data_IF_725799917293
#
_entry.id   IF_725799917293
#
_cell.length_a   1.000
_cell.length_b   1.000
_cell.length_c   1.000
_cell.angle_alpha   90.00
_cell.angle_beta   90.00
_cell.angle_gamma   90.00
#
_symmetry.space_group_name_H-M   'P 1'
#
loop_
_entity.id
_entity.type
_entity.pdbx_description
1 polymer ?
#
# COMPACT_ATOMS: atom_id res chain seq x y z
N UNK A 1 -5.90 -0.51 26.00
CA UNK A 1 -7.53 -1.38 25.83
C UNK A 1 -8.10 -0.13 25.67
N UNK A 2 -8.55 1.20 26.43
CA UNK A 2 -9.57 1.96 25.50
C UNK A 2 -9.10 2.56 24.43
N UNK A 3 -7.26 3.21 24.63
CA UNK A 3 -6.74 3.91 23.44
C UNK A 3 -6.28 3.05 22.58
N UNK A 4 -6.20 1.97 22.66
CA UNK A 4 -6.19 1.11 21.48
C UNK A 4 -7.64 1.02 20.84
N UNK A 5 -8.52 0.80 21.45
CA UNK A 5 -9.85 0.77 20.60
C UNK A 5 -9.96 2.02 20.13
N UNK A 6 -10.15 3.39 20.85
CA UNK A 6 -10.06 4.39 20.26
C UNK A 6 -9.22 4.61 19.19
N UNK A 7 -7.80 4.54 18.88
CA UNK A 7 -7.00 4.28 17.95
C UNK A 7 -7.54 3.95 16.66
N UNK A 8 -7.72 1.79 16.92
CA UNK A 8 -8.00 1.25 15.87
C UNK A 8 -9.25 1.89 15.48
N UNK A 9 -10.51 2.40 16.33
CA UNK A 9 -11.77 2.71 15.61
C UNK A 9 -11.59 4.14 14.46
N UNK A 10 -10.96 5.34 14.96
CA UNK A 10 -10.21 6.00 13.97
C UNK A 10 -9.51 5.94 12.71
N UNK A 11 -8.45 5.01 12.83
CA UNK A 11 -7.66 4.41 12.00
C UNK A 11 -8.81 3.62 10.57
N UNK A 12 -9.56 2.36 11.68
CA UNK A 12 -10.67 2.20 10.32
C UNK A 12 -11.43 2.72 9.57
N UNK A 13 -11.67 4.10 10.61
CA UNK A 13 -12.66 4.82 9.64
C UNK A 13 -12.08 5.99 8.73
N UNK A 14 -10.56 6.30 8.98
CA UNK A 14 -9.64 7.21 8.21
C UNK A 14 -9.90 6.60 6.60
N UNK A 15 -9.65 4.93 6.68
CA UNK A 15 -9.25 4.12 5.65
C UNK A 15 -10.91 3.75 5.19
N UNK A 16 -12.05 4.20 5.43
CA UNK A 16 -12.82 4.07 4.35
C UNK A 16 -13.75 3.18 5.25
N UNK A 17 -13.59 2.59 6.25
CA UNK A 17 -14.64 1.27 7.14
C UNK A 17 -16.00 1.97 6.77
N UNK A 18 -16.94 1.80 6.48
CA UNK A 18 -18.33 2.19 6.63
C UNK A 18 -19.18 1.75 7.78
N UNK A 19 -18.74 0.54 8.58
CA UNK A 19 -19.23 0.84 9.73
C UNK A 19 -18.51 -0.16 10.66
N UNK A 20 -18.73 0.07 12.32
CA UNK A 20 -17.93 -0.27 12.88
C UNK A 20 -18.68 -1.15 14.20
N UNK A 21 -18.78 -1.77 14.27
CA UNK A 21 -19.61 -2.69 15.88
C UNK A 21 -18.75 -3.11 16.84
N UNK A 22 -19.62 -2.58 18.13
CA UNK A 22 -19.01 -2.24 19.44
C UNK A 22 -18.85 -3.71 19.99
N UNK A 23 -18.48 -5.21 19.96
CA UNK A 23 -18.83 -5.79 20.84
C UNK A 23 -18.05 -5.75 22.11
N UNK A 24 -18.85 -5.30 23.51
CA UNK A 24 -20.00 -5.42 23.56
C UNK A 24 -20.52 -3.74 23.98
N UNK A 25 -21.37 -3.19 24.22
CA UNK A 25 -22.02 -1.91 24.59
C UNK A 25 -22.27 -2.08 26.12
N UNK A 26 -22.78 -3.34 26.54
CA UNK A 26 -22.71 -3.64 28.02
C UNK A 26 -21.97 -5.04 28.74
N UNK A 27 -21.44 -4.64 29.82
CA UNK A 27 -20.28 -5.66 30.51
C UNK A 27 -20.94 -7.13 30.61
N UNK A 28 -20.31 -7.83 29.93
CA UNK A 28 -21.06 -9.76 30.44
C UNK A 28 -20.06 -10.29 31.25
N UNK A 29 -20.35 -11.57 31.64
CA UNK A 29 -19.99 -12.63 32.63
C UNK A 29 -18.38 -12.91 31.60
N UNK A 30 -16.90 -12.52 31.91
CA UNK A 30 -15.87 -12.57 31.63
C UNK A 30 -15.65 -11.48 29.91
N UNK A 31 -16.62 -10.90 29.69
CA UNK A 31 -16.31 -9.67 28.75
C UNK A 31 -16.49 -8.04 29.57
N UNK A 32 -14.85 -7.60 29.72
CA UNK A 32 -15.05 -6.66 30.53
C UNK A 32 -13.93 -5.54 29.57
N UNK A 33 -14.71 -3.67 30.41
CA UNK A 33 -14.19 -2.84 29.73
C UNK A 33 -15.64 -2.27 28.78
N UNK A 34 -16.49 -2.64 28.63
CA UNK A 34 -17.63 -1.69 27.92
C UNK A 34 -18.03 -0.69 28.15
N UNK A 35 -19.26 0.20 27.93
CA UNK A 35 -19.05 1.41 28.31
C UNK A 35 -19.88 1.20 29.33
N UNK A 36 -20.93 0.41 29.23
CA UNK A 36 -22.07 0.50 30.27
C UNK A 36 -21.34 -0.99 30.99
N UNK A 37 -21.50 -0.89 32.24
CA UNK A 37 -20.97 -1.89 33.18
C UNK A 37 -22.00 -2.72 33.47
N UNK A 38 -22.14 -4.21 34.00
CA UNK A 38 -22.69 -5.44 34.73
C UNK A 38 -24.14 -5.09 35.07
N UNK A 39 -24.15 -4.11 35.90
CA UNK A 39 -25.01 -3.16 36.85
C UNK A 39 -25.90 -2.55 36.04
N UNK A 40 -25.70 -1.76 35.07
CA UNK A 40 -25.82 -0.75 34.29
C UNK A 40 -25.05 0.22 34.58
N UNK A 41 -24.67 0.61 35.22
CA UNK A 41 -23.50 1.92 35.29
C UNK A 41 -22.93 2.53 34.05
N UNK A 42 -22.52 3.67 34.16
CA UNK A 42 -21.84 4.18 32.90
C UNK A 42 -20.66 4.43 33.55
N UNK A 43 -19.92 3.65 32.62
CA UNK A 43 -18.47 4.05 32.47
C UNK A 43 -18.06 5.39 31.40
N UNK A 44 -17.63 6.61 32.41
CA UNK A 44 -17.63 7.62 31.82
C UNK A 44 -16.43 8.06 30.73
N UNK A 45 -15.06 7.83 30.91
CA UNK A 45 -14.33 8.20 30.09
C UNK A 45 -14.53 6.94 28.48
N UNK A 46 -15.19 5.68 28.75
CA UNK A 46 -15.74 5.06 27.48
C UNK A 46 -16.61 5.69 27.09
N UNK A 47 -17.95 5.85 27.37
CA UNK A 47 -19.07 6.72 27.05
C UNK A 47 -18.99 8.27 26.75
N UNK A 48 -17.84 8.66 27.48
CA UNK A 48 -17.62 9.78 26.52
C UNK A 48 -16.64 10.11 25.16
N UNK A 49 -16.21 8.69 25.08
CA UNK A 49 -15.24 8.24 23.62
C UNK A 49 -16.85 7.65 22.43
N UNK A 50 -17.53 7.00 22.79
CA UNK A 50 -18.52 7.08 21.99
C UNK A 50 -19.27 7.83 21.31
N UNK A 51 -19.83 8.86 22.53
CA UNK A 51 -20.22 10.15 22.39
C UNK A 51 -19.76 11.47 21.45
N UNK A 52 -18.22 11.47 21.60
CA UNK A 52 -17.23 11.98 20.96
C UNK A 52 -17.27 11.49 19.44
N UNK A 53 -17.05 10.45 19.31
CA UNK A 53 -17.34 9.70 17.95
C UNK A 53 -18.69 9.73 17.30
N UNK A 54 -19.68 9.49 17.77
CA UNK A 54 -20.81 9.90 16.98
C UNK A 54 -20.94 11.21 16.97
N UNK A 55 -20.75 12.44 17.57
CA UNK A 55 -20.52 13.85 17.31
C UNK A 55 -19.62 14.22 15.65
N UNK A 56 -18.24 13.40 15.88
CA UNK A 56 -17.80 13.53 14.77
C UNK A 56 -17.97 12.47 13.84
N UNK A 57 -18.74 12.00 13.38
CA UNK A 57 -19.26 11.25 12.48
C UNK A 57 -20.48 12.23 12.07
N UNK A 58 -21.22 12.54 12.20
CA UNK A 58 -22.42 13.37 12.43
C UNK A 58 -21.85 14.47 11.74
N UNK A 59 -20.83 15.20 11.64
CA UNK A 59 -20.42 16.27 11.66
C UNK A 59 -19.32 16.34 10.28
N UNK A 60 -18.50 14.94 10.30
CA UNK A 60 -18.15 15.25 8.57
C UNK A 60 -19.21 14.67 7.93
N UNK A 61 -20.49 14.31 8.46
CA UNK A 61 -22.04 13.66 7.59
C UNK A 61 -21.30 12.38 6.38
N UNK A 62 -20.71 11.39 7.47
CA UNK A 62 -19.34 10.26 7.16
C UNK A 62 -20.20 9.27 5.82
N UNK A 63 -20.92 9.35 6.01
CA UNK A 63 -22.14 8.24 4.96
C UNK A 63 -21.65 8.95 3.42
N UNK A 64 -21.37 10.31 3.43
CA UNK A 64 -21.38 11.26 2.04
C UNK A 64 -19.97 10.94 1.29
N UNK A 65 -19.12 10.80 2.30
CA UNK A 65 -17.25 10.61 2.03
C UNK A 65 -17.17 8.92 1.49
N UNK A 66 -16.13 9.38 0.48
CA UNK A 66 -15.67 8.58 -0.47
C UNK A 66 -13.79 8.63 -0.16
N UNK A 67 -13.17 7.57 0.26
CA UNK A 67 -11.67 7.83 0.09
C UNK A 67 -11.27 7.29 -1.47
N UNK A 68 -10.63 8.25 -1.77
CA UNK A 68 -9.97 7.98 -2.90
C UNK A 68 -8.71 7.70 -3.06
N UNK A 69 -8.38 7.11 -3.92
CA UNK A 69 -6.64 6.55 -4.40
C UNK A 69 -6.97 6.68 -6.08
N UNK A 70 -5.41 7.34 -5.97
CA UNK A 70 -5.05 7.28 -7.67
C UNK A 70 -3.93 6.23 -8.08
N UNK A 71 -3.81 5.56 -7.27
CA UNK A 71 -2.93 4.59 -7.32
C UNK A 71 -3.59 2.99 -7.07
N UNK A 72 -3.57 1.91 -7.72
CA UNK A 72 -3.76 0.76 -6.79
C UNK A 72 -2.34 -0.36 -6.89
N UNK A 73 -1.98 -1.58 -5.67
CA UNK A 73 -1.57 -1.99 -5.57
C UNK A 73 -1.85 -3.70 -5.68
N UNK A 74 -1.89 -4.39 -6.81
CA UNK A 74 -2.54 -5.43 -7.04
C UNK A 74 -1.61 -7.09 -6.48
N UNK A 75 -2.70 -7.66 -5.90
CA UNK A 75 -1.82 -9.24 -5.92
C UNK A 75 -1.86 -10.14 -7.08
N UNK A 76 -0.39 -10.05 -7.60
CA UNK A 76 -0.82 -11.20 -8.35
C UNK A 76 -0.78 -12.36 -8.14
N UNK A 77 -2.17 -13.01 -8.58
CA UNK A 77 -3.13 -13.87 -8.16
C UNK A 77 -2.07 -15.68 -8.45
N UNK A 78 -1.96 -15.16 -9.71
CA UNK A 78 -0.94 -16.24 -10.49
C UNK A 78 0.39 -16.64 -9.63
N UNK A 79 0.82 -15.72 -9.35
CA UNK A 79 2.27 -15.73 -8.31
C UNK A 79 1.84 -16.41 -7.31
N UNK A 80 0.50 -15.54 -6.64
CA UNK A 80 0.08 -15.91 -5.15
C UNK A 80 -0.36 -17.21 -4.96
N UNK A 81 -0.59 -17.80 -6.13
CA UNK A 81 -1.44 -19.24 -5.94
C UNK A 81 -0.12 -20.80 -6.53
N UNK A 82 1.21 -19.85 -6.92
CA UNK A 82 2.44 -20.74 -7.31
C UNK A 82 3.03 -20.56 -5.16
N UNK A 83 2.94 -19.64 -4.61
CA UNK A 83 3.34 -19.41 -3.11
C UNK A 83 2.63 -20.47 -2.29
N UNK A 84 1.21 -20.41 -2.75
CA UNK A 84 0.51 -21.04 -1.49
C UNK A 84 0.03 -22.48 -2.13
N UNK A 85 0.44 -22.81 -3.53
CA UNK A 85 0.52 -24.53 -3.77
C UNK A 85 1.88 -24.95 -3.42
N UNK A 86 3.11 -23.99 -3.49
CA UNK A 86 4.53 -24.62 -2.65
C UNK A 86 4.73 -24.92 -1.43
N UNK A 87 3.82 -24.72 -0.82
CA UNK A 87 3.67 -24.45 0.68
C UNK A 87 2.83 -26.05 1.62
N UNK A 88 3.92 -25.93 2.36
CA UNK A 88 4.09 -27.06 3.34
C UNK A 88 2.70 -27.07 4.20
N UNK A 89 2.38 -25.33 4.54
CA UNK A 89 1.14 -25.68 5.44
C UNK A 89 0.10 -25.13 5.01
N UNK A 90 -0.14 -24.67 3.51
CA UNK A 90 -1.80 -25.24 3.22
C UNK A 90 -2.49 -26.42 3.43
N UNK A 91 -3.41 -26.64 3.42
CA UNK A 91 -4.74 -25.27 3.63
C UNK A 91 -4.95 -25.03 4.89
N UNK A 92 -3.91 -25.17 6.28
CA UNK A 92 -4.43 -25.11 7.51
C UNK A 92 -4.07 -23.44 7.72
N UNK A 93 -4.81 -22.95 8.40
CA UNK A 93 -5.38 -21.67 8.63
C UNK A 93 -4.13 -21.26 9.54
N UNK A 94 -3.92 -20.11 9.00
CA UNK A 94 -1.82 -19.72 9.58
C UNK A 94 -2.35 -18.85 11.31
N UNK A 95 -1.98 -19.72 12.38
CA UNK A 95 -2.59 -19.07 13.39
C UNK A 95 -0.73 -18.60 13.53
N UNK A 96 -0.45 -16.74 12.88
CA UNK A 96 0.25 -16.01 13.56
C UNK A 96 1.64 -16.20 13.07
N UNK A 97 2.29 -15.14 12.32
CA UNK A 97 3.81 -14.40 12.09
C UNK A 97 4.59 -15.42 11.19
N UNK A 98 3.94 -16.36 11.03
CA UNK A 98 4.30 -17.38 9.87
C UNK A 98 4.12 -16.62 8.34
N UNK A 99 5.76 -16.35 7.89
CA UNK A 99 6.27 -15.59 6.56
C UNK A 99 6.92 -16.84 5.24
N UNK A 100 6.09 -16.36 4.35
CA UNK A 100 6.64 -17.48 3.12
C UNK A 100 7.91 -18.66 3.32
N UNK A 101 8.82 -18.10 3.64
CA UNK A 101 10.59 -18.16 4.24
C UNK A 101 10.18 -19.78 5.11
N UNK A 102 9.48 -19.70 5.85
CA UNK A 102 9.63 -20.75 6.60
C UNK A 102 8.55 -21.78 6.29
N UNK A 103 7.86 -21.71 4.83
CA UNK A 103 7.29 -23.44 4.65
C UNK A 103 6.72 -23.40 2.77
N UNK A 104 7.76 -22.47 2.08
CA UNK A 104 7.05 -22.83 0.52
C UNK A 104 8.69 -23.32 0.36
N UNK A 105 8.36 -24.22 -1.35
CA UNK A 105 10.21 -24.75 -1.87
C UNK A 105 10.28 -23.55 -1.94
N UNK A 106 12.00 -23.72 -1.62
CA UNK A 106 13.09 -23.11 -2.05
C UNK A 106 13.62 -23.20 -3.43
N UNK A 107 12.76 -24.29 -4.23
CA UNK A 107 13.56 -24.85 -6.09
C UNK A 107 13.18 -23.29 -6.75
N UNK A 108 13.79 -23.24 -7.51
CA UNK A 108 13.45 -22.01 -8.47
C UNK A 108 12.85 -22.60 -9.41
N UNK A 109 12.16 -24.01 -9.74
CA UNK A 109 11.21 -24.68 -10.64
C UNK A 109 11.42 -24.12 -11.82
N UNK A 110 12.44 -24.13 -11.96
CA UNK A 110 12.60 -23.73 -13.51
C UNK A 110 12.44 -22.30 -14.33
N UNK A 111 12.85 -21.04 -13.32
CA UNK A 111 12.60 -19.59 -13.39
C UNK A 111 13.94 -19.03 -12.75
N UNK A 112 14.35 -18.29 -12.97
CA UNK A 112 15.28 -17.62 -12.94
C UNK A 112 15.55 -16.30 -11.39
N UNK A 113 14.29 -16.28 -10.68
CA UNK A 113 14.24 -16.15 -9.28
C UNK A 113 13.26 -17.38 -8.25
N UNK A 114 13.21 -17.44 -7.18
CA UNK A 114 12.08 -18.51 -6.53
C UNK A 114 11.12 -17.92 -5.89
N UNK A 115 10.66 -17.85 -6.87
CA UNK A 115 9.18 -16.69 -7.58
C UNK A 115 7.96 -17.03 -6.04
N UNK A 116 7.87 -18.36 -5.48
CA UNK A 116 7.13 -18.37 -4.41
C UNK A 116 7.97 -17.85 -3.16
N UNK A 117 9.14 -17.46 -3.43
CA UNK A 117 9.77 -16.91 -1.86
C UNK A 117 9.68 -15.63 -2.23
N UNK A 118 10.01 -15.27 -3.15
CA UNK A 118 10.09 -13.63 -3.67
C UNK A 118 9.18 -12.62 -4.08
N UNK A 119 8.12 -13.53 -4.13
CA UNK A 119 6.63 -12.96 -4.76
C UNK A 119 6.11 -12.14 -3.78
N UNK A 120 6.09 -12.46 -2.31
CA UNK A 120 5.41 -11.75 -1.85
C UNK A 120 6.10 -10.93 -0.64
N UNK A 121 8.09 -10.93 -0.96
CA UNK A 121 8.60 -9.81 -0.57
C UNK A 121 8.43 -8.64 -1.39
N UNK A 122 8.50 -8.73 -2.66
CA UNK A 122 8.22 -7.37 -3.40
C UNK A 122 6.85 -6.58 -3.40
N UNK A 123 5.90 -7.63 -3.19
CA UNK A 123 4.44 -6.83 -2.40
C UNK A 123 4.72 -6.77 -1.46
N UNK A 124 5.22 -6.97 -0.45
CA UNK A 124 5.65 -6.15 0.62
C UNK A 124 6.61 -4.73 0.29
N UNK A 125 7.29 -4.81 -0.13
CA UNK A 125 8.31 -3.62 -0.45
C UNK A 125 7.66 -2.45 -1.04
N UNK A 126 6.74 -2.80 -1.85
CA UNK A 126 5.72 -1.73 -2.65
C UNK A 126 4.42 -1.46 -1.73
N UNK A 127 3.82 -2.26 -0.79
CA UNK A 127 2.88 -1.85 0.09
C UNK A 127 3.27 -1.03 0.78
N UNK A 128 4.71 -1.47 2.15
CA UNK A 128 5.16 -0.57 2.86
C UNK A 128 5.73 0.27 2.21
N UNK A 129 6.33 0.58 0.93
CA UNK A 129 6.76 1.92 0.85
C UNK A 129 6.11 2.42 0.40
N UNK A 130 4.95 2.34 -0.53
CA UNK A 130 3.99 3.99 -0.26
C UNK A 130 3.66 3.97 0.36
N UNK A 131 2.90 3.38 1.44
CA UNK A 131 2.55 3.82 3.02
C UNK A 131 3.66 4.85 3.42
N UNK A 132 4.84 4.13 3.35
CA UNK A 132 5.98 5.11 4.03
C UNK A 132 6.23 6.20 3.60
N UNK A 133 6.75 6.19 2.26
CA UNK A 133 5.85 7.28 0.91
C UNK A 133 5.05 8.58 1.18
N UNK A 134 4.19 8.25 1.81
CA UNK A 134 3.18 8.99 1.73
C UNK A 134 1.80 9.05 0.52
N UNK A 135 1.80 7.98 -0.03
CA UNK A 135 1.36 7.67 -1.04
C UNK A 135 0.12 7.18 -1.12
N UNK A 136 -1.04 7.43 -1.61
CA UNK A 136 -2.01 6.34 -1.32
C UNK A 136 -2.22 5.71 -2.30
N UNK A 137 -2.55 4.39 -1.83
CA UNK A 137 -2.95 3.36 -2.69
C UNK A 137 -3.84 2.62 -2.07
N UNK A 138 -4.56 2.26 -3.00
CA UNK A 138 -5.53 1.06 -2.35
C UNK A 138 -5.19 -0.18 -3.09
N UNK A 139 -5.54 -1.39 -2.44
CA UNK A 139 -5.20 -2.66 -2.60
C UNK A 139 -6.48 -3.19 -3.44
N UNK A 140 -6.19 -4.43 -3.89
CA UNK A 140 -6.43 -5.31 -5.42
C UNK A 140 -5.67 -6.57 -5.63
N UNK A 141 -6.29 -6.99 -6.55
CA UNK A 141 -6.16 -8.34 -6.91
C UNK A 141 -6.36 -8.62 -8.86
N UNK A 142 -5.13 -9.18 -9.57
CA UNK A 142 -5.15 -9.55 -11.02
C UNK A 142 -6.67 -10.05 -11.29
N UNK A 143 -7.77 -10.17 -10.60
CA UNK A 143 -8.99 -10.40 -11.13
C UNK A 143 -9.86 -8.93 -11.54
N UNK A 144 -9.88 -7.72 -10.82
CA UNK A 144 -10.13 -6.73 -11.22
C UNK A 144 -10.21 -6.32 -12.73
N UNK A 145 -11.42 -6.30 -12.79
CA UNK A 145 -11.90 -5.81 -14.53
C UNK A 145 -11.05 -4.66 -15.08
N UNK A 146 -10.66 -4.91 -16.16
CA UNK A 146 -10.32 -3.26 -16.69
C UNK A 146 -10.95 -1.86 -16.85
N UNK A 147 -12.39 -2.06 -16.61
CA UNK A 147 -12.50 -1.08 -16.54
C UNK A 147 -12.88 -0.49 -15.22
N UNK A 148 -12.47 -1.03 -14.20
CA UNK A 148 -12.60 -0.68 -12.34
C UNK A 148 -10.58 0.20 -12.35
N UNK A 149 -9.85 -0.88 -13.56
CA UNK A 149 -8.58 -0.35 -13.50
C UNK A 149 -8.25 0.80 -14.17
N UNK A 150 -8.82 1.21 -15.16
CA UNK A 150 -8.88 2.61 -16.00
C UNK A 150 -9.75 3.79 -14.86
N UNK A 151 -9.98 3.60 -13.53
CA UNK A 151 -9.85 4.20 -12.67
C UNK A 151 -9.18 4.67 -12.28
N UNK A 152 -7.87 4.49 -11.78
CA UNK A 152 -6.44 4.46 -11.53
C UNK A 152 -5.64 4.95 -12.13
N UNK A 153 -4.93 5.94 -12.01
CA UNK A 153 -3.72 6.63 -12.76
C UNK A 153 -2.73 5.76 -12.72
N UNK A 154 -2.28 5.00 -11.65
CA UNK A 154 -1.63 4.17 -11.47
C UNK A 154 -1.83 2.81 -10.88
N UNK A 155 -1.19 1.42 -11.55
CA UNK A 155 -1.72 0.33 -11.04
C UNK A 155 -0.48 0.07 -10.96
N UNK A 156 0.01 -0.69 -9.95
CA UNK A 156 1.36 -1.81 -9.62
C UNK A 156 1.10 -2.99 -9.62
N UNK A 157 2.06 -3.96 -10.23
CA UNK A 157 1.82 -5.47 -9.51
C UNK A 157 3.06 -5.62 -9.88
N UNK A 158 3.61 -6.66 -8.93
CA UNK A 158 5.01 -7.62 -9.01
C UNK A 158 5.07 -8.62 -10.10
N UNK A 159 5.68 -8.87 -10.93
CA UNK A 159 5.64 -9.73 -12.21
C UNK A 159 6.81 -10.55 -11.78
N UNK A 160 7.06 -11.77 -11.74
CA UNK A 160 7.91 -12.52 -12.53
C UNK A 160 7.79 -13.25 -13.97
N UNK A 161 8.39 -14.26 -14.58
CA UNK A 161 8.27 -14.94 -15.61
C UNK A 161 7.15 -15.50 -15.98
N UNK A 162 6.05 -15.98 -14.89
CA UNK A 162 4.41 -16.57 -15.06
C UNK A 162 3.73 -15.33 -14.55
N UNK A 163 2.95 -15.67 -15.48
CA UNK A 163 1.52 -14.83 -15.71
C UNK A 163 0.41 -14.90 -16.50
N UNK A 164 -0.85 -15.37 -16.25
CA UNK A 164 -1.74 -15.60 -16.97
C UNK A 164 -1.76 -14.57 -18.10
N UNK A 165 -2.32 -15.22 -19.41
CA UNK A 165 -2.50 -14.88 -20.46
C UNK A 165 -3.70 -13.75 -21.02
N UNK A 166 -4.55 -13.63 -19.83
CA UNK A 166 -5.59 -12.43 -20.04
C UNK A 166 -5.04 -11.62 -18.99
N UNK A 167 -4.54 -12.26 -17.81
CA UNK A 167 -3.99 -10.46 -16.88
C UNK A 167 -2.93 -10.12 -18.05
N UNK A 168 -2.25 -10.54 -18.52
CA UNK A 168 -0.79 -9.70 -19.10
C UNK A 168 -1.43 -9.20 -20.57
N UNK A 169 -2.88 -9.27 -21.41
CA UNK A 169 -3.48 -8.79 -22.19
C UNK A 169 -4.10 -7.33 -21.64
N UNK A 170 -5.02 -7.51 -19.73
CA UNK A 170 -5.99 -6.82 -19.53
C UNK A 170 -4.44 -5.64 -18.79
N UNK A 171 -3.59 -5.78 -18.71
CA UNK A 171 -2.45 -5.32 -17.89
C UNK A 171 -1.69 -3.99 -19.36
N UNK A 172 -2.12 -4.69 -20.27
CA UNK A 172 -1.11 -4.15 -21.66
C UNK A 172 -2.61 -3.02 -22.12
N UNK A 173 -3.56 -3.84 -22.09
CA UNK A 173 -4.89 -3.01 -22.26
C UNK A 173 -4.74 -1.55 -21.53
N UNK A 174 -4.56 -1.89 -20.63
CA UNK A 174 -4.65 -0.28 -19.25
C UNK A 174 -3.69 0.25 -19.62
N UNK A 175 -2.13 0.06 -19.84
CA UNK A 175 -1.31 0.59 -20.15
C UNK A 175 -1.88 1.17 -21.45
N UNK A 176 -1.99 0.92 -22.75
CA UNK A 176 -2.35 1.61 -23.86
C UNK A 176 -3.48 2.86 -23.84
N UNK A 177 -4.17 2.14 -23.28
CA UNK A 177 -5.34 3.36 -23.01
C UNK A 177 -5.36 4.17 -22.11
N UNK A 178 -4.20 4.81 -21.45
CA UNK A 178 -3.57 5.74 -20.83
C UNK A 178 -3.26 5.93 -19.62
N UNK A 179 -3.20 5.04 -18.66
CA UNK A 179 -3.12 3.84 -17.58
C UNK A 179 -1.15 4.26 -17.36
N UNK A 180 -0.82 4.52 -16.07
CA UNK A 180 0.54 3.83 -15.63
C UNK A 180 0.82 2.45 -15.11
N UNK A 181 1.13 1.56 -15.65
CA UNK A 181 1.26 0.44 -15.04
C UNK A 181 2.98 -0.03 -14.31
N UNK A 182 3.12 -0.29 -13.39
CA UNK A 182 4.19 -0.44 -12.75
C UNK A 182 4.50 -1.92 -12.44
N UNK A 183 5.79 -2.42 -13.04
CA UNK A 183 5.73 -3.73 -12.68
C UNK A 183 7.23 -4.48 -12.90
N UNK A 184 7.49 -5.50 -12.52
CA UNK A 184 8.51 -5.64 -11.97
C UNK A 184 8.44 -7.26 -10.71
N UNK A 185 10.05 -7.64 -10.44
CA UNK A 185 11.17 -6.96 -11.46
C UNK A 185 11.34 -8.11 -12.62
N UNK A 186 10.89 -9.41 -13.28
CA UNK A 186 10.89 -9.35 -14.38
C UNK A 186 9.75 -9.83 -14.88
N UNK A 187 9.74 -9.91 -16.93
CA UNK A 187 9.01 -9.70 -17.54
C UNK A 187 8.47 -11.22 -17.61
N UNK A 188 6.97 -10.90 -17.63
CA UNK A 188 6.26 -12.44 -17.97
C UNK A 188 6.95 -12.46 -19.25
N UNK A 189 7.38 -14.49 -19.40
CA UNK A 189 7.47 -14.87 -20.47
C UNK A 189 6.47 -15.99 -20.73
N UNK A 190 5.89 -16.64 -19.49
CA UNK A 190 4.81 -17.54 -19.68
C UNK A 190 3.54 -17.83 -19.21
N UNK A 191 2.58 -18.28 -19.78
CA UNK A 191 1.00 -18.50 -19.36
C UNK A 191 0.86 -19.02 -17.97
N UNK A 192 -0.44 -19.14 -17.99
CA UNK A 192 -1.11 -19.90 -16.69
C UNK A 192 -0.85 -21.61 -17.31
N UNK A 193 -0.58 -22.08 -18.72
CA UNK A 193 -0.37 -23.32 -18.79
C UNK A 193 1.30 -23.43 -19.21
N UNK A 194 1.98 -22.91 -18.98
CA UNK A 194 3.64 -23.19 -19.12
C UNK A 194 3.85 -22.81 -20.56
N UNK A 195 3.57 -22.15 -21.51
CA UNK A 195 3.50 -22.17 -22.88
C UNK A 195 3.79 -20.62 -22.69
N UNK A 196 4.83 -20.21 -23.54
CA UNK A 196 5.62 -19.23 -23.79
C UNK A 196 4.54 -18.13 -24.20
N UNK A 197 4.61 -16.65 -23.60
CA UNK A 197 3.81 -15.80 -23.62
C UNK A 197 4.36 -14.25 -23.55
N UNK A 198 4.61 -13.75 -24.67
CA UNK A 198 5.53 -12.52 -24.55
C UNK A 198 4.60 -11.56 -24.57
N UNK A 199 3.09 -11.28 -24.36
CA UNK A 199 2.70 -10.11 -24.13
C UNK A 199 2.99 -8.99 -23.72
N UNK A 200 3.02 -8.90 -22.58
CA UNK A 200 3.77 -7.90 -21.89
C UNK A 200 5.32 -8.07 -22.08
N UNK A 201 6.13 -8.97 -22.50
CA UNK A 201 7.08 -8.53 -22.20
C UNK A 201 8.05 -8.17 -24.37
N UNK A 202 7.49 -8.21 -25.22
CA UNK A 202 7.44 -7.56 -26.22
C UNK A 202 7.56 -6.28 -26.04
N UNK A 203 6.70 -5.60 -24.92
CA UNK A 203 6.81 -4.04 -24.43
C UNK A 203 8.24 -3.40 -23.28
N UNK A 204 8.61 -4.65 -23.34
CA UNK A 204 9.96 -4.10 -22.00
C UNK A 204 10.79 -4.41 -22.69
N UNK A 205 11.97 -4.02 -22.06
CA UNK A 205 13.56 -3.84 -22.43
C UNK A 205 14.24 -5.50 -22.09
N UNK A 206 14.66 -5.91 -22.68
CA UNK A 206 15.60 -7.05 -22.08
C UNK A 206 16.34 -6.19 -21.22
N UNK A 207 17.24 -7.31 -20.42
CA UNK A 207 18.36 -6.87 -19.94
C UNK A 207 19.65 -6.92 -20.79
N UNK A 208 20.76 -5.81 -20.53
CA UNK A 208 22.10 -6.09 -21.00
C UNK A 208 22.87 -6.71 -20.25
N UNK A 209 22.65 -6.64 -19.10
CA UNK A 209 23.50 -7.59 -17.60
C UNK A 209 22.37 -7.69 -16.45
N UNK A 210 22.83 -9.02 -15.74
CA UNK A 210 22.46 -8.71 -14.45
C UNK A 210 23.56 -9.32 -13.73
N UNK A 211 23.08 -8.18 -12.33
CA UNK A 211 23.89 -8.20 -11.03
C UNK A 211 23.39 -9.14 -10.01
N UNK A 212 24.42 -9.61 -9.26
CA UNK A 212 23.86 -10.54 -7.64
C UNK A 212 23.32 -9.54 -7.24
N UNK A 213 24.08 -8.00 -6.46
CA UNK A 213 24.08 -6.94 -5.86
C UNK A 213 24.78 -6.07 -6.36
N UNK A 214 23.37 -4.75 -6.39
CA UNK A 214 23.37 -3.84 -6.68
C UNK A 214 23.20 -2.71 -5.17
N UNK A 215 24.04 -1.57 -4.93
CA UNK A 215 23.68 -0.85 -3.17
C UNK A 215 23.10 0.45 -4.30
N UNK A 216 21.66 1.17 -3.49
CA UNK A 216 21.44 2.46 -4.06
C UNK A 216 20.65 3.34 -3.08
N UNK A 217 21.15 4.44 -2.92
CA UNK A 217 20.69 4.88 -1.71
C UNK A 217 20.89 4.56 -0.26
N UNK A 218 21.65 3.42 -0.04
CA UNK A 218 22.09 2.79 1.46
C UNK A 218 21.43 1.68 1.59
N UNK A 219 21.13 0.87 0.31
CA UNK A 219 19.95 -0.19 -0.06
C UNK A 219 20.93 -1.38 -0.73
N UNK A 220 20.48 -2.43 -0.39
CA UNK A 220 21.61 -3.68 -0.97
C UNK A 220 19.76 -3.85 -1.91
N UNK A 221 20.04 -4.15 -3.23
CA UNK A 221 19.04 -4.73 -3.94
C UNK A 221 19.67 -5.50 -4.61
N UNK A 222 19.26 -7.43 -4.89
CA UNK A 222 19.54 -8.44 -5.23
C UNK A 222 18.76 -8.63 -6.97
N UNK A 223 19.99 -9.73 -7.48
CA UNK A 223 19.35 -10.09 -8.41
C UNK A 223 18.90 -8.98 -10.11
N UNK A 224 19.64 -7.79 -10.07
CA UNK A 224 19.51 -6.72 -10.38
C UNK A 224 19.62 -6.69 -11.64
N UNK A 225 18.69 -6.94 -12.68
CA UNK A 225 18.67 -6.59 -14.35
C UNK A 225 18.99 -5.39 -14.37
N UNK A 226 20.33 -4.59 -15.54
CA UNK A 226 20.27 -3.74 -16.02
C UNK A 226 19.67 -3.20 -17.18
N UNK A 227 19.57 -2.60 -17.06
CA UNK A 227 18.77 -1.61 -18.89
C UNK A 227 19.42 -0.80 -19.25
N UNK A 228 19.51 -0.93 -20.63
CA UNK A 228 19.71 0.32 -21.80
C UNK A 228 18.92 1.22 -22.17
N UNK A 229 18.73 2.07 -21.09
CA UNK A 229 17.41 3.10 -21.56
C UNK A 229 17.83 4.83 -21.13
N UNK A 230 17.08 5.10 -21.92
CA UNK A 230 17.36 6.58 -21.91
C UNK A 230 16.60 7.16 -21.12
N UNK A 231 15.17 7.02 -21.05
CA UNK A 231 14.50 7.17 -19.74
C UNK A 231 14.65 6.80 -18.81
N UNK A 232 15.39 6.94 -18.33
CA UNK A 232 15.97 5.94 -16.63
C UNK A 232 15.27 7.05 -15.74
N UNK A 233 14.47 6.32 -13.97
CA UNK A 233 13.86 6.95 -13.13
C UNK A 233 15.12 6.56 -11.96
N UNK A 234 15.63 5.22 -12.25
CA UNK A 234 16.55 5.27 -11.31
C UNK A 234 18.18 4.41 -11.91
N UNK A 235 19.52 4.89 -11.50
CA UNK A 235 20.55 4.36 -11.82
C UNK A 235 21.41 4.33 -10.86
N UNK A 236 22.22 3.02 -11.19
CA UNK A 236 23.29 2.55 -10.47
C UNK A 236 24.28 2.76 -10.74
N UNK A 237 26.18 2.24 -10.34
CA UNK A 237 27.46 2.48 -11.01
C UNK A 237 27.41 1.26 -12.36
N UNK A 238 26.07 0.64 -12.26
CA UNK A 238 25.98 -0.46 -13.03
C UNK A 238 25.28 -0.33 -14.27
N UNK A 239 24.15 0.34 -13.96
CA UNK A 239 23.37 0.96 -15.31
C UNK A 239 21.91 1.28 -14.79
N UNK A 240 21.22 1.44 -16.11
CA UNK A 240 19.68 2.09 -15.42
C UNK A 240 18.80 0.50 -14.55
N UNK A 241 18.14 1.07 -13.39
CA UNK A 241 17.38 -0.47 -12.75
C UNK A 241 16.18 -0.02 -12.61
N UNK A 242 15.54 1.25 -13.54
CA UNK A 242 14.45 1.47 -13.45
C UNK A 242 13.88 2.38 -14.70
N UNK A 243 13.45 1.76 -15.66
CA UNK A 243 12.94 2.75 -16.46
C UNK A 243 11.70 2.64 -16.58
N UNK A 244 11.49 4.20 -17.41
CA UNK A 244 9.96 4.06 -17.85
C UNK A 244 9.50 4.27 -19.67
N UNK A 245 8.77 3.71 -20.00
CA UNK A 245 8.62 3.70 -21.59
C UNK A 245 6.97 3.97 -21.80
N UNK A 246 7.10 4.91 -23.14
CA UNK A 246 5.54 5.43 -23.56
C UNK A 246 5.03 3.97 -23.93
N UNK A 247 3.63 3.90 -23.63
CA UNK A 247 2.46 2.61 -24.67
C UNK A 247 1.20 2.91 -24.88
N UNK A 248 1.02 3.31 -25.97
CA UNK A 248 -0.03 3.74 -26.51
C UNK A 248 -0.23 5.49 -26.63
N UNK A 249 -1.08 5.65 -24.86
CA UNK A 249 -1.32 7.16 -24.89
C UNK A 249 -0.78 7.00 -23.19
N UNK A 250 -0.57 5.61 -22.64
CA UNK A 250 0.20 5.53 -21.60
C UNK A 250 1.32 5.27 -21.19
N UNK A 251 1.86 4.45 -20.14
CA UNK A 251 3.06 4.05 -20.17
C UNK A 251 3.24 2.82 -19.27
N UNK A 252 4.60 2.24 -19.40
CA UNK A 252 5.28 0.99 -18.32
C UNK A 252 6.39 1.84 -17.65
N UNK A 253 6.02 1.40 -15.94
CA UNK A 253 7.38 1.71 -15.50
C UNK A 253 8.05 0.31 -14.99
N UNK A 254 9.23 -0.33 -15.38
CA UNK A 254 9.85 -1.43 -14.75
C UNK A 254 11.11 -1.05 -13.89
N UNK A 255 10.95 -2.34 -12.87
CA UNK A 255 12.13 -2.25 -12.25
C UNK A 255 12.81 -3.63 -12.40
N UNK A 256 13.78 -3.76 -12.26
CA UNK A 256 14.69 -4.68 -12.37
C UNK A 256 14.90 -6.08 -11.48
N UNK A 257 14.78 -5.32 -10.24
CA UNK A 257 15.39 -5.92 -8.84
C UNK A 257 14.60 -6.43 -8.18
N UNK A 258 15.42 -6.89 -7.19
CA UNK A 258 14.70 -8.24 -5.81
C UNK A 258 15.24 -6.86 -4.35
N UNK A 259 13.56 -6.20 -4.27
CA UNK A 259 14.03 -5.64 -2.77
C UNK A 259 14.53 -6.38 -1.86
N UNK A 260 15.13 -5.92 -0.81
CA UNK A 260 15.32 -6.89 0.57
C UNK A 260 13.88 -6.86 1.64
N UNK A 261 14.21 -7.79 2.23
CA UNK A 261 12.91 -8.11 2.61
C UNK A 261 12.23 -6.69 3.47
N UNK A 262 10.89 -6.58 3.55
CA UNK A 262 10.59 -5.49 4.01
C UNK A 262 9.75 -5.49 5.22
N UNK A 263 9.11 -5.03 6.07
CA UNK A 263 8.14 -4.77 7.54
C UNK A 263 8.06 -3.60 7.43
N UNK A 264 7.33 -3.23 8.92
CA UNK A 264 6.97 -1.75 8.92
C UNK A 264 7.92 -0.61 9.13
N UNK A 265 9.13 -1.11 9.27
CA UNK A 265 10.61 -0.24 9.67
C UNK A 265 11.15 0.02 8.13
N UNK A 266 10.79 0.89 7.25
CA UNK A 266 10.53 1.03 5.77
C UNK A 266 12.17 1.66 5.68
N UNK A 267 13.26 1.28 4.68
CA UNK A 267 14.61 2.22 5.07
C UNK A 267 14.12 3.58 3.96
N UNK A 268 15.00 4.46 4.27
CA UNK A 268 14.63 5.90 3.76
C UNK A 268 14.67 5.61 1.94
N UNK A 269 16.00 4.93 1.69
CA UNK A 269 16.20 4.73 0.03
C UNK A 269 15.35 3.94 -0.20
N UNK A 270 14.56 3.17 0.38
CA UNK A 270 13.33 2.62 -0.29
C UNK A 270 12.43 3.64 -0.87
N UNK A 271 11.91 4.41 0.66
CA UNK A 271 11.09 5.23 0.09
C UNK A 271 11.39 6.32 -0.91
N UNK A 272 12.74 6.47 -0.97
CA UNK A 272 13.69 7.47 -2.13
C UNK A 272 13.55 6.70 -3.62
N UNK A 273 13.40 5.19 -3.98
CA UNK A 273 12.88 4.51 -4.81
C UNK A 273 11.78 4.70 -5.07
N UNK A 274 10.42 4.36 -4.26
CA UNK A 274 9.29 4.56 -4.30
C UNK A 274 8.83 6.24 -4.98
N UNK A 275 9.36 7.41 -4.15
CA UNK A 275 9.11 8.45 -4.16
C UNK A 275 9.69 8.53 -5.68
N UNK A 276 10.33 8.16 -6.46
CA UNK A 276 10.55 8.28 -8.11
C UNK A 276 9.40 7.36 -9.08
N UNK A 277 9.01 6.13 -8.38
CA UNK A 277 8.26 5.36 -9.32
C UNK A 277 6.61 6.56 -9.11
N UNK A 278 6.57 6.88 -7.46
CA UNK A 278 4.94 7.35 -7.80
C UNK A 278 5.25 8.81 -8.46
N UNK A 279 6.40 9.41 -7.95
CA UNK A 279 5.94 10.64 -9.13
C UNK A 279 6.30 10.67 -10.64
N UNK A 280 6.83 9.57 -11.05
CA UNK A 280 6.58 9.31 -12.61
C UNK A 280 5.21 8.89 -12.85
N UNK A 281 5.03 8.26 -12.24
CA UNK A 281 3.52 7.81 -12.02
C UNK A 281 2.31 8.75 -11.72
N UNK A 282 2.73 9.83 -11.53
CA UNK A 282 2.04 11.15 -11.15
C UNK A 282 1.29 10.81 -10.29
N UNK A 283 1.29 10.51 -9.32
CA UNK A 283 0.75 10.46 -8.00
C UNK A 283 1.50 11.67 -7.03
N UNK A 284 0.55 11.73 -5.98
CA UNK A 284 1.01 13.33 -5.10
C UNK A 284 0.90 12.49 -3.99
N UNK A 285 1.84 13.42 -2.94
CA UNK A 285 1.65 13.07 -1.45
C UNK A 285 0.44 12.73 -0.82
N UNK A 286 -0.28 12.55 0.17
CA UNK A 286 -1.25 13.01 1.31
C UNK A 286 -0.81 14.47 1.50
N UNK A 287 -0.01 14.26 2.64
CA UNK A 287 0.63 15.38 3.43
C UNK A 287 2.41 14.96 2.89
N UNK A 288 2.98 16.36 3.10
CA UNK A 288 4.75 16.44 3.34
C UNK A 288 5.48 16.02 4.11
N UNK A 289 4.87 15.78 5.33
CA UNK A 289 5.23 14.93 6.54
C UNK A 289 5.57 13.45 6.18
N UNK A 290 7.18 12.77 6.20
CA UNK A 290 7.45 11.73 5.84
C UNK A 290 7.81 10.53 6.94
N UNK A 291 7.52 11.32 8.38
CA UNK A 291 7.53 10.23 9.13
C UNK A 291 7.26 9.41 9.43
N UNK A 292 7.89 7.98 9.58
CA UNK A 292 7.07 6.33 9.45
C UNK A 292 6.32 6.31 10.25
N UNK A 293 6.34 7.04 11.66
CA UNK A 293 5.13 7.32 12.66
C UNK A 293 3.84 7.59 12.22
N UNK A 294 3.88 8.58 11.33
CA UNK A 294 2.89 9.68 10.50
C UNK A 294 1.75 8.83 9.35
N UNK A 295 0.61 8.17 9.74
CA UNK A 295 -0.14 7.94 8.73
C UNK A 295 -1.08 8.75 7.97
N UNK A 296 -1.33 8.92 7.01
CA UNK A 296 -2.28 10.01 6.14
C UNK A 296 -3.55 9.39 5.50
N UNK A 297 -5.02 10.18 5.65
CA UNK A 297 -5.68 9.76 4.59
C UNK A 297 -6.61 10.94 4.51
N UNK A 298 -7.21 10.93 3.20
CA UNK A 298 -8.20 11.63 2.63
C UNK A 298 -9.16 11.08 2.34
N UNK A 299 -10.50 12.01 2.83
CA UNK A 299 -11.59 11.34 2.60
C UNK A 299 -12.54 12.30 1.69
N UNK A 300 -13.38 12.60 0.47
CA UNK A 300 -13.63 13.50 0.05
C UNK A 300 -15.51 13.21 0.15
N UNK A 301 -15.98 14.04 -0.21
CA UNK A 301 -17.74 14.41 -0.81
C UNK A 301 -17.79 15.61 -0.65
N UNK A 302 -18.95 15.69 -1.96
CA UNK A 302 -18.82 16.84 -2.80
C UNK A 302 -17.75 17.92 -2.94
N UNK A 303 -18.17 19.22 -2.07
CA UNK A 303 -16.80 20.09 -2.20
C UNK A 303 -16.20 20.17 -0.65
N UNK A 304 -16.05 19.03 0.13
CA UNK A 304 -15.70 18.66 1.85
C UNK A 304 -14.64 17.69 1.13
N UNK A 305 -13.66 18.03 1.91
CA UNK A 305 -11.81 17.30 2.27
C UNK A 305 -12.08 17.07 3.48
N UNK A 306 -11.51 15.51 4.04
CA UNK A 306 -11.59 15.35 5.40
C UNK A 306 -9.65 15.09 5.39
N UNK A 307 -8.91 15.21 5.69
CA UNK A 307 -7.64 15.24 6.21
C UNK A 307 -7.66 14.30 7.40
N UNK A 308 -7.23 12.57 7.38
CA UNK A 308 -6.96 12.43 8.86
C UNK A 308 -5.86 12.06 8.93
N UNK A 309 -5.14 12.36 10.41
CA UNK A 309 -3.62 12.04 10.20
C UNK A 309 -3.46 11.42 11.52
N UNK A 310 -3.02 10.10 11.37
CA UNK A 310 -2.88 9.65 12.70
C UNK A 310 -1.16 9.36 13.06
N UNK A 311 -0.86 9.19 14.14
CA UNK A 311 0.30 9.01 15.05
C UNK A 311 0.20 7.27 15.56
N UNK A 312 0.57 6.72 15.05
CA UNK A 312 1.32 5.52 15.33
C UNK A 312 2.11 5.28 16.45
N UNK A 313 3.10 6.17 16.45
CA UNK A 313 4.12 6.53 17.70
C UNK A 313 3.67 6.51 19.18
N UNK A 314 4.34 6.24 19.62
CA UNK A 314 4.52 6.46 21.38
C UNK A 314 4.27 8.20 22.14
N UNK A 315 5.35 8.63 21.24
CA UNK A 315 5.40 10.26 21.82
C UNK A 315 5.25 11.38 20.66
N UNK A 316 4.59 12.45 21.18
CA UNK A 316 4.26 13.38 20.55
C UNK A 316 4.47 13.89 19.07
N UNK A 317 4.49 14.36 18.21
CA UNK A 317 5.16 15.14 17.13
C UNK A 317 4.66 16.14 16.44
N UNK A 318 5.76 16.15 15.78
CA UNK A 318 5.53 17.89 14.93
C UNK A 318 4.93 17.37 13.74
N UNK A 319 4.10 17.32 13.01
CA UNK A 319 3.36 17.05 11.61
C UNK A 319 3.12 18.13 10.77
N UNK A 320 4.00 18.66 9.81
CA UNK A 320 3.65 19.02 8.13
C UNK A 320 2.38 18.42 8.00
N UNK A 321 1.07 19.20 7.82
CA UNK A 321 0.08 18.34 7.01
C UNK A 321 -0.28 19.28 5.77
N UNK A 322 0.38 20.57 5.41
CA UNK A 322 0.74 20.46 4.16
C UNK A 322 -0.37 22.11 4.30
N UNK A 323 -1.05 22.40 4.72
CA UNK A 323 -2.70 23.25 4.25
C UNK A 323 -3.14 23.65 5.96
N UNK A 324 -4.02 24.79 5.89
CA UNK A 324 -4.79 24.88 7.11
C UNK A 324 -5.89 24.36 7.21
N UNK A 325 -6.73 23.47 8.16
CA UNK A 325 -7.40 23.14 8.52
C UNK A 325 -8.67 23.22 9.96
N UNK A 326 -9.88 23.19 10.02
CA UNK A 326 -10.68 22.66 11.06
C UNK A 326 -10.42 21.63 12.00
N UNK A 327 -10.44 22.02 12.44
CA UNK A 327 -9.95 20.71 13.79
C UNK A 327 -11.77 20.10 14.30
N UNK A 328 -12.00 18.57 13.37
CA UNK A 328 -14.05 18.43 13.57
C UNK A 328 -13.97 18.29 15.24
N UNK A 329 -13.04 18.18 15.96
CA UNK A 329 -13.27 17.94 17.73
C UNK A 329 -13.30 19.07 18.27
N UNK A 330 -12.00 19.76 17.84
CA UNK A 330 -11.88 21.25 19.06
C UNK A 330 -12.62 21.82 18.34
N UNK A 331 -12.76 22.28 16.92
CA UNK A 331 -13.36 23.49 16.11
C UNK A 331 -12.13 24.71 15.86
N UNK A 332 -10.86 24.30 15.93
CA UNK A 332 -10.07 25.21 15.63
C UNK A 332 -9.36 25.01 14.44
N UNK A 333 -8.71 26.49 14.05
CA UNK A 333 -8.00 26.45 13.18
C UNK A 333 -6.59 26.07 13.35
N UNK A 334 -6.02 24.58 12.70
CA UNK A 334 -4.99 24.13 12.72
C UNK A 334 -4.20 24.29 11.26
N UNK A 335 -2.71 24.22 11.55
CA UNK A 335 -1.61 23.95 10.77
C UNK A 335 -1.03 25.17 9.98
N UNK A 336 -0.18 25.17 9.44
CA UNK A 336 0.71 23.95 8.31
C UNK A 336 1.20 22.96 9.16
N UNK A 337 1.87 23.38 10.46
CA UNK A 337 2.64 21.62 11.06
C UNK A 337 1.51 22.40 12.64
N UNK A 338 1.07 20.92 12.94
CA UNK A 338 0.65 20.71 14.13
C UNK A 338 1.39 19.49 15.25
N UNK A 339 1.21 20.14 16.55
CA UNK A 339 1.45 19.18 17.59
C UNK A 339 0.61 17.64 17.58
N UNK A 340 0.42 16.29 16.88
CA UNK A 340 -0.04 15.34 17.12
C UNK A 340 0.96 14.32 18.42
N UNK A 341 -0.35 13.98 19.64
CA UNK A 341 -0.39 13.39 20.53
C UNK A 341 0.26 11.68 19.86
N UNK A 342 1.10 11.27 20.63
CA UNK A 342 1.15 9.75 20.01
C UNK A 342 -0.09 8.88 20.48
N UNK A 343 -0.22 7.86 19.30
CA UNK A 343 -1.31 6.91 19.49
C UNK A 343 -2.73 7.78 19.29
N UNK A 344 -2.82 8.75 18.78
CA UNK A 344 -3.77 9.39 18.29
C UNK A 344 -4.21 9.54 16.77
N UNK A 345 -5.47 10.01 16.33
CA UNK A 345 -5.81 10.23 15.50
C UNK A 345 -6.90 12.01 15.33
N UNK A 346 -6.03 12.75 14.27
CA UNK A 346 -6.53 13.91 14.50
C UNK A 346 -7.72 14.02 13.09
N UNK A 347 -8.56 14.65 13.00
CA UNK A 347 -9.89 14.45 11.71
C UNK A 347 -10.22 16.30 11.41
N UNK A 348 -9.81 16.46 10.22
CA UNK A 348 -9.52 18.01 9.82
C UNK A 348 -10.05 17.73 8.35
N UNK A 349 -11.26 19.00 8.34
CA UNK A 349 -11.52 19.58 7.09
C UNK A 349 -11.45 20.69 6.46
N UNK A 350 -10.86 20.70 5.80
CA UNK A 350 -10.40 21.84 4.92
C UNK A 350 -11.45 23.01 4.92
N UNK A 351 -10.48 24.15 5.46
CA UNK A 351 -11.18 25.56 5.83
C UNK A 351 -11.30 26.14 4.64
#
# INVERSE_FOLDING_TARGET
>A
MLDDARFTTYTALMHGFSGINFYMLVERERWVGSPIDRSGGIRKEQFEFYQRFNRILKRMNYHKLITTYKGILLVNRDCARLELASSLLTPIPILGGITPEYYVSEDDLGFNDIIQLEYGRQWDALYYGFGAAKYAVTLGDTELPLERLSGYRMVAVPTFEFMSRDVQKKLLGYAKDGGCLVIGPRAPAFDETMNECDILEEHLLEPCERVDTVTVDGIELKDADIFDSTDALLRSDHGVLIYQQTIGSGKIIQFGFLFPRMTEDVPAGVTGIIDRIATAAGLSRIIPCIDPAIDAAVQIGGDRKILSVANTGTVEKEVDIGGRYIDLDSEELVGPVISIPGYTVRILEAA
#
